data_IF_768436467224
#
_entry.id   IF_768436467224
#
_cell.length_a   1.000
_cell.length_b   1.000
_cell.length_c   1.000
_cell.angle_alpha   90.00
_cell.angle_beta   90.00
_cell.angle_gamma   90.00
#
_symmetry.space_group_name_H-M   'P 1'
#
loop_
_entity.id
_entity.type
_entity.pdbx_description
1 polymer ?
#
# COMPACT_ATOMS: atom_id res chain seq x y z
N UNK A 1 1.65 -32.01 34.88
CA UNK A 1 2.54 -31.03 34.64
C UNK A 1 3.49 -31.52 33.17
N UNK A 2 2.31 -32.22 32.40
CA UNK A 2 2.59 -32.63 30.50
C UNK A 2 1.92 -31.28 29.77
N UNK A 3 1.20 -30.53 29.77
CA UNK A 3 1.09 -29.79 29.20
C UNK A 3 1.89 -28.66 27.95
N UNK A 4 3.09 -28.51 29.21
CA UNK A 4 4.17 -27.99 29.02
C UNK A 4 4.98 -28.13 28.03
N UNK A 5 5.14 -29.41 27.70
CA UNK A 5 5.87 -30.24 27.19
C UNK A 5 5.49 -30.43 25.24
N UNK A 6 4.11 -30.64 25.12
CA UNK A 6 3.86 -30.81 24.04
C UNK A 6 3.94 -28.89 23.04
N UNK A 7 3.82 -27.63 23.94
CA UNK A 7 3.50 -26.62 23.45
C UNK A 7 5.02 -26.12 23.02
N UNK A 8 6.44 -27.13 23.33
CA UNK A 8 7.72 -26.57 22.88
C UNK A 8 7.79 -27.34 21.71
N UNK A 9 6.86 -28.66 21.30
CA UNK A 9 7.22 -29.23 20.51
C UNK A 9 6.92 -29.36 18.83
N UNK A 10 5.04 -28.71 19.48
CA UNK A 10 4.42 -27.65 17.93
C UNK A 10 5.04 -26.74 17.29
N UNK A 11 6.07 -25.86 18.17
CA UNK A 11 7.21 -25.01 17.91
C UNK A 11 8.15 -25.50 16.64
N UNK A 12 8.86 -26.25 17.46
CA UNK A 12 9.68 -27.20 16.19
C UNK A 12 9.32 -27.58 15.36
N UNK A 13 8.13 -27.81 14.86
CA UNK A 13 7.52 -28.61 13.30
C UNK A 13 7.51 -27.68 12.53
N UNK A 14 7.39 -26.35 12.79
CA UNK A 14 7.22 -25.34 11.68
C UNK A 14 8.52 -24.69 11.08
N UNK A 15 9.76 -25.16 11.76
CA UNK A 15 11.12 -24.64 11.22
C UNK A 15 11.82 -25.43 10.32
N UNK A 16 11.35 -26.29 9.64
CA UNK A 16 11.69 -27.29 8.40
C UNK A 16 12.52 -26.30 7.51
N UNK A 17 13.05 -25.74 7.76
CA UNK A 17 13.97 -25.41 6.39
C UNK A 17 13.69 -25.38 4.58
N UNK A 18 13.06 -24.51 4.54
CA UNK A 18 13.33 -23.98 3.00
C UNK A 18 15.22 -23.81 3.21
N UNK A 19 15.67 -24.42 3.52
CA UNK A 19 17.53 -24.54 3.08
C UNK A 19 17.97 -25.42 2.13
N UNK A 20 17.72 -24.48 1.04
CA UNK A 20 18.34 -24.91 -0.51
C UNK A 20 18.38 -24.48 -1.76
N UNK A 21 18.32 -22.70 -1.90
CA UNK A 21 18.46 -22.08 -2.87
C UNK A 21 19.83 -21.27 -2.56
N UNK A 22 20.90 -21.99 -3.03
CA UNK A 22 21.96 -20.42 -3.01
C UNK A 22 21.80 -19.73 -4.08
N UNK A 23 22.07 -18.60 -4.16
CA UNK A 23 21.93 -17.24 -5.16
C UNK A 23 22.68 -17.50 -6.51
N UNK A 24 22.84 -18.48 -7.20
CA UNK A 24 23.60 -17.87 -8.26
C UNK A 24 23.50 -16.54 -8.95
N UNK A 25 23.89 -15.92 -8.32
CA UNK A 25 24.23 -14.76 -9.70
C UNK A 25 24.78 -14.79 -10.74
N UNK A 26 23.71 -15.07 -11.85
CA UNK A 26 24.60 -14.96 -13.45
C UNK A 26 23.72 -13.48 -14.00
N UNK A 27 25.18 -12.36 -13.56
CA UNK A 27 24.92 -11.15 -14.18
C UNK A 27 25.45 -11.26 -15.97
N UNK A 28 24.70 -12.47 -16.70
CA UNK A 28 25.00 -12.01 -17.85
C UNK A 28 24.34 -10.48 -18.37
N UNK A 29 24.84 -9.58 -18.41
CA UNK A 29 24.36 -8.31 -19.38
C UNK A 29 24.18 -8.80 -20.67
N UNK A 30 23.23 -9.13 -21.09
CA UNK A 30 22.78 -9.49 -22.50
C UNK A 30 22.77 -8.11 -23.22
N UNK A 31 22.70 -7.46 -23.56
CA UNK A 31 22.52 -6.30 -24.44
C UNK A 31 21.35 -6.48 -25.39
N UNK A 32 20.06 -6.51 -25.59
CA UNK A 32 19.08 -6.59 -26.44
C UNK A 32 17.60 -6.66 -26.35
N UNK A 33 16.82 -5.47 -26.84
CA UNK A 33 15.43 -5.21 -26.83
C UNK A 33 14.72 -4.98 -25.78
N UNK A 34 14.38 -3.80 -25.18
CA UNK A 34 12.86 -3.22 -24.62
C UNK A 34 12.47 -3.85 -23.28
N UNK A 35 12.90 -4.43 -22.78
CA UNK A 35 12.49 -4.64 -21.33
C UNK A 35 12.23 -3.57 -20.57
N UNK A 36 10.72 -2.92 -20.19
CA UNK A 36 10.46 -1.67 -19.42
C UNK A 36 11.06 -2.06 -18.14
N UNK A 37 11.53 -0.63 -17.38
CA UNK A 37 11.79 -0.76 -16.07
C UNK A 37 11.50 -0.93 -15.06
N UNK A 38 9.62 -1.22 -15.25
CA UNK A 38 8.83 -1.94 -14.47
C UNK A 38 8.79 -3.34 -14.82
N UNK A 39 9.74 -4.00 -15.40
CA UNK A 39 9.58 -5.58 -15.06
C UNK A 39 10.98 -6.06 -14.81
N UNK A 40 12.14 -4.83 -14.75
CA UNK A 40 12.99 -5.15 -14.21
C UNK A 40 12.92 -5.00 -12.54
N UNK A 41 12.22 -3.86 -12.12
CA UNK A 41 11.18 -3.89 -10.66
C UNK A 41 10.77 -5.13 -10.56
N UNK A 42 10.08 -5.66 -11.32
CA UNK A 42 9.03 -7.18 -10.86
C UNK A 42 10.12 -8.63 -10.49
N UNK A 43 11.27 -8.33 -11.46
CA UNK A 43 12.17 -9.61 -11.28
C UNK A 43 13.10 -9.92 -9.99
N UNK A 44 13.26 -8.09 -9.95
CA UNK A 44 13.79 -7.84 -8.46
C UNK A 44 13.02 -8.03 -7.10
N UNK A 45 11.67 -7.82 -7.20
CA UNK A 45 10.53 -8.15 -6.50
C UNK A 45 10.07 -9.53 -6.23
N UNK A 46 10.42 -9.94 -6.65
CA UNK A 46 10.33 -11.93 -6.14
C UNK A 46 11.45 -12.35 -5.58
N UNK A 47 12.81 -11.39 -5.75
CA UNK A 47 13.77 -12.02 -4.76
C UNK A 47 14.18 -11.30 -3.78
N UNK A 48 13.53 -10.02 -3.52
CA UNK A 48 13.14 -9.32 -2.16
C UNK A 48 12.22 -10.18 -0.95
N UNK A 49 11.44 -11.07 -1.56
CA UNK A 49 10.22 -11.76 -1.10
C UNK A 49 10.59 -12.52 0.28
N UNK A 50 11.87 -12.43 0.27
CA UNK A 50 12.47 -13.75 1.67
C UNK A 50 13.86 -13.40 2.25
N UNK A 51 13.87 -12.02 2.44
CA UNK A 51 14.97 -11.54 3.51
C UNK A 51 14.46 -10.68 4.62
N UNK A 52 15.27 -10.77 5.86
CA UNK A 52 14.82 -9.58 6.73
C UNK A 52 14.76 -8.46 6.46
N UNK A 53 15.38 -7.95 5.43
CA UNK A 53 15.38 -6.36 4.84
C UNK A 53 13.82 -6.14 4.42
N UNK A 54 13.31 -7.25 3.63
CA UNK A 54 11.64 -7.31 3.40
C UNK A 54 10.44 -7.07 4.15
N UNK A 55 11.39 -7.98 5.39
CA UNK A 55 10.17 -7.65 6.54
C UNK A 55 10.05 -6.19 6.89
N UNK A 56 11.71 -5.36 7.19
CA UNK A 56 11.88 -4.47 7.77
C UNK A 56 11.39 -3.10 6.86
N UNK A 57 11.48 -3.33 5.41
CA UNK A 57 10.71 -2.53 4.61
C UNK A 57 9.11 -2.49 4.43
N UNK A 58 8.48 -3.40 4.90
CA UNK A 58 7.05 -3.68 5.30
C UNK A 58 6.37 -2.69 6.31
N UNK A 59 7.46 -3.20 7.65
CA UNK A 59 7.45 -2.20 8.60
C UNK A 59 7.19 -0.85 7.94
N UNK A 60 8.70 -0.46 7.68
CA UNK A 60 8.79 0.99 7.27
C UNK A 60 7.63 1.50 6.56
N UNK A 61 6.99 0.39 5.55
CA UNK A 61 5.83 0.85 4.89
C UNK A 61 4.69 1.17 5.70
N UNK A 62 4.29 0.32 6.15
CA UNK A 62 3.40 0.62 6.77
C UNK A 62 3.05 1.18 8.08
N UNK A 63 4.36 2.04 8.70
CA UNK A 63 4.81 3.28 9.32
C UNK A 63 4.36 4.33 8.48
N UNK A 64 4.75 4.74 7.72
CA UNK A 64 4.21 5.71 6.81
C UNK A 64 2.94 5.60 6.51
N UNK A 65 2.43 4.63 5.89
CA UNK A 65 0.77 3.99 6.17
C UNK A 65 -0.21 4.93 6.63
N UNK A 66 0.79 4.53 8.19
CA UNK A 66 -0.50 4.94 9.09
C UNK A 66 0.05 6.68 9.31
N UNK A 67 0.48 7.37 8.58
CA UNK A 67 0.27 9.09 8.97
C UNK A 67 -0.76 9.27 8.12
N UNK A 68 -1.16 9.74 7.02
CA UNK A 68 -2.43 9.50 6.88
C UNK A 68 -3.76 9.21 7.30
N UNK A 69 -3.66 7.55 7.62
CA UNK A 69 -4.96 7.29 8.81
C UNK A 69 -5.10 8.80 9.76
N UNK A 70 -4.10 8.74 10.68
CA UNK A 70 -4.27 9.84 11.67
C UNK A 70 -4.18 11.12 11.48
N UNK A 71 -3.72 11.57 10.11
CA UNK A 71 -3.60 13.19 9.38
C UNK A 71 -5.29 13.13 8.63
N UNK A 72 -5.46 12.08 7.71
CA UNK A 72 -7.20 11.97 7.51
C UNK A 72 -8.09 11.88 8.58
N UNK A 73 -8.16 11.51 9.24
CA UNK A 73 -9.46 10.90 10.62
C UNK A 73 -9.25 12.00 11.35
N UNK A 74 -8.04 12.55 11.69
CA UNK A 74 -8.02 13.77 12.19
C UNK A 74 -8.19 15.44 12.37
N UNK A 75 -8.04 15.40 11.00
CA UNK A 75 -8.33 16.82 9.94
C UNK A 75 -9.94 16.41 9.17
N UNK A 76 -10.24 15.68 9.13
CA UNK A 76 -11.69 15.25 8.94
C UNK A 76 -12.75 16.03 9.95
N UNK A 77 -12.57 15.47 11.16
CA UNK A 77 -12.88 16.18 12.92
C UNK A 77 -13.57 18.03 12.21
N UNK A 78 -11.88 18.73 12.12
CA UNK A 78 -11.52 19.83 12.28
C UNK A 78 -12.40 20.65 11.06
N UNK A 79 -11.79 20.00 10.04
CA UNK A 79 -12.74 20.78 8.97
C UNK A 79 -14.54 20.34 8.85
N UNK A 80 -14.68 19.40 9.07
CA UNK A 80 -16.36 19.57 9.53
C UNK A 80 -16.61 20.39 10.49
N UNK A 81 -16.13 20.66 11.63
CA UNK A 81 -16.34 21.74 12.46
C UNK A 81 -15.78 23.13 11.94
N UNK A 82 -14.88 23.51 11.11
CA UNK A 82 -14.43 24.72 10.69
C UNK A 82 -15.44 24.96 9.05
N UNK A 83 -16.24 24.76 9.46
CA UNK A 83 -17.41 24.37 7.80
C UNK A 83 -16.70 24.13 6.42
N UNK A 84 -15.61 23.73 6.16
CA UNK A 84 -14.82 23.20 5.28
C UNK A 84 -15.25 21.59 4.75
N UNK A 85 -16.45 21.93 4.18
CA UNK A 85 -16.78 20.13 3.67
C UNK A 85 -16.09 19.89 2.50
N UNK A 86 -15.29 20.45 1.77
CA UNK A 86 -14.79 20.32 0.68
C UNK A 86 -13.22 19.38 1.32
N UNK A 87 -12.35 19.73 1.78
CA UNK A 87 -11.56 19.30 2.41
C UNK A 87 -12.09 17.95 3.42
N UNK A 88 -12.84 17.78 4.16
CA UNK A 88 -13.32 17.51 5.09
C UNK A 88 -13.62 15.85 4.61
N UNK A 89 -14.29 16.27 3.60
CA UNK A 89 -14.77 14.82 2.34
C UNK A 89 -13.44 14.16 2.03
N UNK A 90 -12.33 14.89 1.67
CA UNK A 90 -11.02 14.41 1.14
C UNK A 90 -10.27 14.01 1.83
N UNK A 91 -10.55 14.51 3.15
CA UNK A 91 -9.29 14.18 4.27
C UNK A 91 -10.01 12.73 4.62
N UNK A 92 -11.61 12.74 4.55
CA UNK A 92 -11.86 11.44 5.28
C UNK A 92 -11.57 9.99 4.11
N UNK A 93 -11.91 10.48 3.22
CA UNK A 93 -11.24 9.38 2.15
C UNK A 93 -9.68 9.27 1.89
N UNK A 94 -9.03 10.35 2.06
CA UNK A 94 -7.58 9.66 2.48
C UNK A 94 -7.39 8.86 4.14
N UNK A 95 -8.24 9.14 4.87
CA UNK A 95 -7.75 7.68 5.82
C UNK A 95 -8.28 6.56 5.64
N UNK A 96 -9.34 6.35 4.92
CA UNK A 96 -10.12 5.08 4.37
C UNK A 96 -9.02 4.56 3.42
N UNK A 97 -8.23 5.18 2.33
CA UNK A 97 -7.61 4.85 1.76
C UNK A 97 -5.96 4.22 2.15
N UNK A 98 -6.23 5.12 3.17
CA UNK A 98 -4.65 4.81 4.18
C UNK A 98 -5.15 3.48 5.39
N UNK A 99 -5.93 3.49 5.29
CA UNK A 99 -6.79 2.18 6.58
C UNK A 99 -6.70 0.47 5.66
N UNK A 100 -7.31 1.40 4.57
CA UNK A 100 -7.17 -0.50 3.39
C UNK A 100 -6.16 -0.45 3.25
N UNK A 101 -5.00 0.49 2.82
CA UNK A 101 -3.60 -0.24 2.08
C UNK A 101 -2.84 -0.89 3.38
N UNK A 102 -2.78 0.17 4.71
CA UNK A 102 -2.41 -0.48 6.06
C UNK A 102 -3.11 -1.67 6.72
N UNK A 103 -4.56 -2.58 6.32
CA UNK A 103 -4.78 -3.62 6.31
C UNK A 103 -4.47 -4.85 5.62
N UNK A 104 -4.33 -4.21 4.71
CA UNK A 104 -2.90 -5.41 3.37
C UNK A 104 -1.59 -5.59 4.20
N UNK A 105 -0.75 -4.54 4.87
CA UNK A 105 0.29 -4.86 5.18
C UNK A 105 0.43 -5.37 6.66
N UNK A 106 -0.62 -5.10 7.52
CA UNK A 106 -0.64 -6.19 8.61
C UNK A 106 -1.46 -7.42 8.43
N UNK A 107 -2.02 -7.75 7.43
CA UNK A 107 -2.24 -9.18 7.17
C UNK A 107 -1.62 -10.35 6.60
N UNK A 108 -0.19 -9.59 5.87
CA UNK A 108 0.82 -10.22 5.10
C UNK A 108 1.53 -10.05 6.26
N UNK A 109 1.72 -9.71 6.96
CA UNK A 109 2.90 -9.24 8.24
C UNK A 109 2.35 -10.45 9.30
N UNK A 110 1.08 -10.78 9.46
CA UNK A 110 0.54 -11.96 9.83
C UNK A 110 0.77 -13.43 9.07
N UNK A 111 1.32 -13.30 7.99
CA UNK A 111 0.86 -14.56 6.86
C UNK A 111 -0.43 -14.90 6.95
N UNK A 112 -1.08 -14.17 7.17
CA UNK A 112 -2.97 -14.27 6.83
C UNK A 112 -3.47 -14.15 5.26
N UNK A 113 -2.96 -13.34 4.37
CA UNK A 113 -3.38 -12.67 3.22
C UNK A 113 -4.11 -13.52 2.44
N UNK A 114 -3.73 -15.03 2.48
CA UNK A 114 -4.28 -15.83 1.25
C UNK A 114 -5.65 -16.52 1.77
N UNK A 115 -5.48 -16.24 3.16
CA UNK A 115 -7.14 -16.48 4.13
C UNK A 115 -8.22 -15.57 4.34
N UNK A 116 -8.08 -14.50 3.89
CA UNK A 116 -8.93 -13.28 4.04
C UNK A 116 -8.82 -12.71 2.79
N UNK A 117 -7.98 -12.49 1.60
CA UNK A 117 -8.36 -12.19 -0.03
C UNK A 117 -7.62 -13.32 -0.77
N UNK A 118 -8.83 -13.29 -1.63
CA UNK A 118 -9.03 -14.16 -2.67
C UNK A 118 -8.02 -13.22 -3.78
N UNK A 119 -8.07 -13.62 -4.82
CA UNK A 119 -7.32 -13.09 -5.66
C UNK A 119 -8.54 -11.78 -6.46
N UNK A 120 -9.57 -12.40 -6.38
CA UNK A 120 -10.28 -11.45 -7.62
C UNK A 120 -10.79 -10.29 -6.14
N UNK A 121 -10.73 -10.37 -5.10
CA UNK A 121 -10.67 -8.92 -3.72
C UNK A 121 -9.99 -7.97 -4.29
N UNK A 122 -8.19 -9.02 -4.69
CA UNK A 122 -7.19 -7.93 -4.76
C UNK A 122 -7.09 -7.65 -5.68
N UNK A 123 -7.82 -8.21 -6.96
CA UNK A 123 -7.84 -7.50 -8.36
C UNK A 123 -8.91 -5.89 -7.71
N UNK A 124 -9.95 -6.14 -7.31
CA UNK A 124 -11.09 -5.13 -6.85
C UNK A 124 -10.57 -4.01 -6.28
N UNK A 125 -9.37 -4.32 -5.14
CA UNK A 125 -8.83 -3.46 -4.63
C UNK A 125 -7.37 -2.33 -5.24
N UNK A 126 -6.64 -3.29 -6.59
CA UNK A 126 -6.11 -2.41 -7.30
C UNK A 126 -7.26 -1.86 -8.04
N UNK A 127 -7.96 -1.63 -8.78
CA UNK A 127 -8.64 -1.40 -9.59
C UNK A 127 -9.17 -0.09 -8.82
N UNK A 128 -10.10 -0.19 -7.68
CA UNK A 128 -10.03 0.74 -6.90
C UNK A 128 -8.72 1.44 -6.74
N UNK A 129 -8.22 1.41 -6.16
CA UNK A 129 -6.60 2.28 -6.21
C UNK A 129 -6.32 3.18 -7.52
N UNK A 130 -6.56 2.09 -8.62
CA UNK A 130 -6.63 3.05 -10.24
C UNK A 130 -7.64 4.18 -10.22
N UNK A 131 -8.76 3.64 -9.90
CA UNK A 131 -9.67 4.69 -10.23
C UNK A 131 -9.91 5.85 -9.09
N UNK A 132 -9.60 5.52 -7.76
CA UNK A 132 -9.10 6.72 -7.06
C UNK A 132 -8.09 7.66 -7.00
N UNK A 133 -7.13 7.23 -8.05
CA UNK A 133 -5.60 7.87 -8.15
C UNK A 133 -5.98 9.21 -9.27
N UNK A 134 -6.97 8.57 -10.28
CA UNK A 134 -7.55 9.41 -11.23
C UNK A 134 -8.26 10.39 -10.95
N UNK A 135 -9.56 10.15 -10.31
CA UNK A 135 -9.88 11.31 -9.60
C UNK A 135 -9.42 12.02 -8.71
N UNK A 136 -8.61 11.59 -7.83
CA UNK A 136 -8.02 12.57 -6.41
C UNK A 136 -6.64 13.36 -7.33
N UNK A 137 -6.38 12.62 -8.76
CA UNK A 137 -5.32 13.24 -9.83
C UNK A 137 -5.78 14.59 -10.54
N UNK A 138 -7.60 14.30 -10.86
CA UNK A 138 -8.25 15.57 -11.05
C UNK A 138 -8.55 16.37 -10.00
N UNK A 139 -9.44 16.24 -9.00
CA UNK A 139 -9.42 17.10 -7.55
C UNK A 139 -8.15 17.61 -7.54
N UNK A 140 -7.15 17.25 -7.30
CA UNK A 140 -5.45 17.85 -7.18
C UNK A 140 -5.52 19.20 -8.10
N UNK A 141 -5.61 19.09 -9.49
CA UNK A 141 -6.07 20.01 -10.34
C UNK A 141 -6.41 20.85 -10.12
N UNK A 142 -8.20 20.73 -10.42
CA UNK A 142 -9.02 21.53 -10.13
C UNK A 142 -9.11 22.48 -8.48
N UNK A 143 -8.87 22.02 -7.86
CA UNK A 143 -8.61 22.48 -6.75
C UNK A 143 -7.31 23.67 -6.66
N UNK A 144 -5.95 23.18 -6.86
CA UNK A 144 -4.68 24.07 -7.16
C UNK A 144 -5.00 24.98 -8.00
N UNK A 145 -6.17 25.00 -9.48
CA UNK A 145 -6.51 26.05 -10.54
C UNK A 145 -7.48 26.96 -9.65
N UNK A 146 -8.40 26.63 -8.47
CA UNK A 146 -8.78 27.23 -7.96
C UNK A 146 -7.98 28.10 -6.72
N UNK A 147 -7.64 27.67 -5.91
CA UNK A 147 -6.50 28.19 -4.92
C UNK A 147 -5.72 29.15 -5.48
N UNK A 148 -5.18 28.88 -6.74
CA UNK A 148 -4.24 30.08 -7.60
C UNK A 148 -4.88 31.53 -8.02
N UNK A 149 -6.26 30.45 -8.59
CA UNK A 149 -7.07 32.20 -9.17
C UNK A 149 -7.82 33.00 -7.96
N UNK A 150 -8.20 32.08 -6.65
CA UNK A 150 -8.85 32.90 -5.53
C UNK A 150 -6.99 33.43 -4.43
N UNK A 151 -5.85 33.28 -4.73
CA UNK A 151 -4.99 33.35 -4.04
C UNK A 151 -4.97 33.32 -2.75
N UNK A 152 -5.70 31.87 -2.57
CA UNK A 152 -5.60 31.12 -1.03
C UNK A 152 -4.28 30.54 -0.47
N UNK A 153 -3.73 31.03 0.90
CA UNK A 153 -3.15 30.14 1.49
C UNK A 153 -4.18 29.12 2.12
N UNK A 154 -3.17 28.16 2.68
CA UNK A 154 -3.62 27.39 3.39
C UNK A 154 -4.52 27.81 4.71
N UNK A 155 -5.74 27.45 4.97
CA UNK A 155 -6.61 27.71 6.10
C UNK A 155 -7.49 26.49 6.21
N UNK A 156 -7.48 26.21 7.61
CA UNK A 156 -8.70 25.44 8.25
C UNK A 156 -10.06 26.13 8.16
N UNK A 157 -10.07 27.19 8.34
CA UNK A 157 -11.54 27.50 8.48
C UNK A 157 -12.01 28.09 6.81
N UNK A 158 -13.33 27.90 7.04
CA UNK A 158 -14.41 28.52 5.53
C UNK A 158 -14.12 27.27 4.41
N UNK A 159 -14.72 27.73 3.54
CA UNK A 159 -14.41 27.14 1.99
C UNK A 159 -12.45 27.54 1.51
N UNK A 160 -12.07 26.93 1.97
CA UNK A 160 -10.32 27.01 1.40
C UNK A 160 -10.45 26.01 0.49
N UNK A 161 -9.82 26.05 -0.92
CA UNK A 161 -9.71 25.08 -1.89
C UNK A 161 -8.04 24.74 -1.55
N UNK A 162 -6.83 25.22 -1.60
CA UNK A 162 -5.70 24.77 -1.15
C UNK A 162 -5.56 24.12 0.08
N UNK A 163 -6.26 23.88 1.10
CA UNK A 163 -6.40 22.91 2.01
C UNK A 163 -7.21 21.72 0.95
N UNK A 164 -8.36 22.20 0.04
CA UNK A 164 -8.73 20.50 -0.26
C UNK A 164 -7.62 20.30 -1.51
N UNK A 165 -6.68 20.86 -2.42
CA UNK A 165 -5.92 20.30 -3.04
C UNK A 165 -4.80 19.88 -2.23
N UNK A 166 -4.27 20.68 -1.52
CA UNK A 166 -3.95 19.28 -0.12
C UNK A 166 -3.89 18.01 0.11
N UNK A 167 -4.95 17.55 0.44
CA UNK A 167 -5.00 16.39 1.04
C UNK A 167 -5.80 15.64 -0.25
N UNK A 168 -6.01 16.41 -1.36
CA UNK A 168 -6.26 15.89 -2.82
C UNK A 168 -4.92 15.20 -3.12
N UNK A 169 -4.14 15.58 -3.31
CA UNK A 169 -2.54 15.13 -3.49
C UNK A 169 -2.19 14.21 -2.51
N UNK A 170 -2.60 14.23 -0.74
CA UNK A 170 -1.83 13.28 0.07
C UNK A 170 -3.32 11.78 -0.51
N UNK A 171 -4.33 11.98 -0.85
CA UNK A 171 -5.59 10.99 -1.31
C UNK A 171 -4.82 10.26 -2.58
N UNK A 172 -4.45 10.92 -3.48
CA UNK A 172 -3.50 10.56 -4.74
C UNK A 172 -2.67 9.81 -4.32
N UNK A 173 -1.40 10.29 -3.33
CA UNK A 173 -0.57 9.81 -3.01
C UNK A 173 -0.70 8.19 -2.06
N UNK A 174 -2.20 8.11 -1.95
CA UNK A 174 -2.19 6.66 -0.99
C UNK A 174 -3.21 6.10 -1.68
N UNK A 175 -3.55 6.51 -2.77
CA UNK A 175 -4.78 5.17 -3.94
C UNK A 175 -3.61 4.92 -4.76
N UNK A 176 -2.17 5.42 -5.20
CA UNK A 176 -1.63 5.28 -5.79
C UNK A 176 -0.93 3.96 -5.02
N UNK A 177 -0.40 3.99 -3.73
CA UNK A 177 0.27 3.24 -2.82
C UNK A 177 -0.42 1.86 -2.93
N UNK A 178 -1.99 2.13 -2.43
CA UNK A 178 -2.84 0.96 -2.35
C UNK A 178 -2.89 0.15 -3.81
N UNK A 179 -2.84 1.01 -4.68
CA UNK A 179 -2.74 0.25 -6.55
C UNK A 179 -1.69 -0.50 -6.60
N UNK A 180 -0.54 0.30 -6.39
CA UNK A 180 1.06 -0.71 -6.20
C UNK A 180 1.18 -2.08 -4.81
N UNK A 181 0.51 -1.86 -3.81
CA UNK A 181 0.51 -3.27 -2.95
C UNK A 181 -0.17 -3.72 -3.02
N UNK A 182 -1.92 -4.09 -3.50
CA UNK A 182 -2.59 -4.87 -4.13
C UNK A 182 -2.15 -5.38 -5.46
N UNK A 183 -1.39 -4.62 -6.31
CA UNK A 183 -0.70 -5.48 -7.33
C UNK A 183 0.49 -6.31 -6.95
N UNK A 184 1.36 -5.68 -6.31
CA UNK A 184 2.68 -6.60 -5.27
C UNK A 184 2.00 -8.03 -5.01
N UNK A 185 0.87 -7.98 -4.08
CA UNK A 185 0.07 -9.30 -3.84
C UNK A 185 0.20 -10.21 -4.43
N UNK A 186 -0.66 -9.56 -5.67
CA UNK A 186 -1.39 -10.71 -6.63
C UNK A 186 -0.69 -10.99 -7.59
N UNK A 187 0.89 -10.52 -7.67
CA UNK A 187 1.94 -10.99 -8.46
C UNK A 187 2.41 -12.45 -7.43
N UNK A 188 3.27 -11.67 -5.92
CA UNK A 188 3.22 -13.02 -5.09
C UNK A 188 2.77 -14.39 -5.06
N UNK A 189 1.01 -14.04 -4.60
CA UNK A 189 0.07 -15.10 -4.35
C UNK A 189 0.26 -16.05 -5.95
N UNK A 190 0.19 -15.45 -7.32
CA UNK A 190 0.70 -15.88 -8.43
C UNK A 190 1.75 -17.00 -8.80
N UNK A 191 2.64 -16.42 -8.40
CA UNK A 191 4.11 -17.17 -8.17
C UNK A 191 4.13 -18.15 -7.49
N UNK A 192 3.33 -18.28 -5.73
CA UNK A 192 2.97 -19.21 -5.24
C UNK A 192 2.24 -20.19 -5.52
N UNK A 193 1.28 -19.98 -6.14
CA UNK A 193 0.52 -20.83 -7.25
C UNK A 193 1.14 -21.62 -8.11
N UNK A 194 1.74 -20.93 -9.09
CA UNK A 194 2.87 -21.71 -10.18
C UNK A 194 3.68 -22.66 -9.43
N UNK A 195 4.75 -22.80 -7.81
CA UNK A 195 5.37 -23.56 -8.09
C UNK A 195 5.01 -24.47 -7.46
N UNK A 196 3.77 -24.67 -6.69
CA UNK A 196 3.07 -25.61 -6.28
C UNK A 196 2.67 -26.68 -7.47
N UNK A 197 2.66 -26.61 -8.53
CA UNK A 197 1.99 -26.92 -9.23
C UNK A 197 3.26 -27.94 -10.76
N UNK A 198 4.24 -27.36 -10.54
CA UNK A 198 5.71 -28.14 -11.03
C UNK A 198 5.93 -29.25 -10.10
#
# INVERSE_FOLDING_TARGET
MEEATEAIEIENHEMQSFAGVEPRFNLSFQHGHGSSFLSNISASSCVISYTRFAKTLVYVFLFVTCIPITVGGGFTIIFLTDENYHSGVIAFFTGCLSLGTASLFVLHLLKKLDKYHDHKTLEGLKVLGMIASIFFGILLGVYTILAFFYKQAFSLRGLNYFSSAVFSGVALATSIELFIVAQWYQDALQASAAMNTS
#
